data_IF_851043331823
#
_entry.id   IF_851043331823
#
_cell.length_a   1.000
_cell.length_b   1.000
_cell.length_c   1.000
_cell.angle_alpha   90.00
_cell.angle_beta   90.00
_cell.angle_gamma   90.00
#
_symmetry.space_group_name_H-M   'P 1'
#
loop_
_entity.id
_entity.type
_entity.pdbx_description
1 polymer ?
#
# COMPACT_ATOMS: atom_id res chain seq x y z
N UNK A 1 -3.64 7.56 -14.36
CA UNK A 1 -2.30 6.85 -15.06
C UNK A 1 -1.81 6.27 -13.99
N UNK A 2 -0.89 5.19 -14.38
CA UNK A 2 -0.27 4.54 -13.39
C UNK A 2 1.02 5.09 -12.89
N UNK A 3 1.54 6.10 -14.06
CA UNK A 3 2.66 6.89 -13.26
C UNK A 3 2.45 7.68 -12.31
N UNK A 4 1.35 8.26 -12.38
CA UNK A 4 0.91 9.46 -11.65
C UNK A 4 0.62 8.74 -9.83
N UNK A 5 0.06 7.22 -9.95
CA UNK A 5 0.08 6.32 -8.80
C UNK A 5 0.95 5.61 -7.89
N UNK A 6 1.86 5.40 -9.28
CA UNK A 6 3.21 4.65 -8.85
C UNK A 6 4.51 5.75 -8.81
N UNK A 7 4.57 6.94 -8.54
CA UNK A 7 5.51 7.74 -9.18
C UNK A 7 6.79 7.56 -8.91
N UNK A 8 6.76 7.66 -7.70
CA UNK A 8 8.18 6.40 -6.75
C UNK A 8 8.58 5.22 -7.40
N UNK A 9 7.69 4.52 -7.88
CA UNK A 9 8.90 3.92 -8.44
C UNK A 9 9.13 3.73 -10.19
N UNK A 10 8.53 4.67 -10.57
CA UNK A 10 8.98 5.31 -11.87
C UNK A 10 10.21 6.31 -11.97
N UNK A 11 10.37 6.80 -10.72
CA UNK A 11 11.29 7.41 -10.56
C UNK A 11 12.81 6.49 -10.26
N UNK A 12 12.84 5.77 -9.83
CA UNK A 12 14.02 5.13 -9.06
C UNK A 12 14.35 3.72 -9.75
N UNK A 13 13.24 3.04 -10.54
CA UNK A 13 13.48 1.66 -11.28
C UNK A 13 13.25 2.40 -13.03
N UNK A 14 14.06 1.07 -13.70
CA UNK A 14 13.99 0.86 -15.53
C UNK A 14 12.92 0.54 -15.92
N UNK A 15 11.88 0.68 -16.07
CA UNK A 15 10.77 0.37 -16.39
C UNK A 15 10.44 -0.12 -17.84
N UNK A 16 10.14 -1.81 -17.87
CA UNK A 16 9.87 -2.31 -19.32
C UNK A 16 8.37 -2.30 -19.78
N UNK A 17 7.49 -1.58 -20.69
CA UNK A 17 6.63 -1.83 -20.90
C UNK A 17 6.61 -3.00 -22.40
N UNK A 18 5.78 -3.71 -22.02
CA UNK A 18 5.59 -5.03 -23.16
C UNK A 18 4.08 -4.30 -23.91
N UNK A 19 4.05 -4.15 -25.03
CA UNK A 19 3.08 -3.76 -25.42
C UNK A 19 2.68 -4.47 -26.89
N UNK A 20 1.70 -4.80 -27.32
CA UNK A 20 1.30 -5.14 -28.85
C UNK A 20 1.33 -3.82 -29.83
N UNK A 21 0.94 -3.02 -29.60
CA UNK A 21 1.18 -2.25 -30.50
C UNK A 21 2.73 -1.56 -30.57
N UNK A 22 2.96 -0.79 -31.51
CA UNK A 22 4.48 0.12 -31.49
C UNK A 22 4.37 1.05 -30.52
N UNK A 23 4.23 0.96 -28.77
CA UNK A 23 4.22 2.23 -28.12
C UNK A 23 5.48 3.44 -28.27
N UNK A 24 6.63 2.60 -28.45
CA UNK A 24 7.68 3.57 -28.39
C UNK A 24 7.51 4.93 -29.90
N UNK A 25 7.02 4.09 -30.87
CA UNK A 25 6.74 5.11 -32.48
C UNK A 25 5.79 6.15 -31.64
N UNK A 26 4.45 5.66 -31.09
CA UNK A 26 3.27 6.30 -31.04
C UNK A 26 4.09 7.66 -30.14
N UNK A 27 4.42 6.98 -28.72
CA UNK A 27 4.73 8.51 -27.87
C UNK A 27 6.10 9.38 -28.27
N UNK A 28 7.05 8.79 -28.95
CA UNK A 28 8.06 9.39 -29.69
C UNK A 28 8.10 10.56 -30.92
N UNK A 29 6.59 10.09 -31.18
CA UNK A 29 5.90 11.01 -32.51
C UNK A 29 6.19 12.51 -32.09
N UNK A 30 6.87 13.37 -33.42
CA UNK A 30 6.99 14.49 -32.91
C UNK A 30 5.61 15.31 -33.38
N UNK A 31 4.68 14.68 -34.09
CA UNK A 31 3.53 15.61 -34.86
C UNK A 31 2.63 14.47 -34.10
N UNK A 32 3.21 14.49 -32.91
CA UNK A 32 1.65 13.65 -31.80
C UNK A 32 0.89 15.28 -31.38
N UNK A 33 -0.58 14.87 -31.87
CA UNK A 33 -1.30 15.95 -30.87
C UNK A 33 -2.35 15.69 -29.82
N UNK A 34 -2.83 16.67 -28.77
CA UNK A 34 -3.82 15.95 -28.09
C UNK A 34 -3.46 15.24 -26.69
N UNK A 35 -4.10 14.13 -26.30
CA UNK A 35 -3.59 12.85 -24.91
C UNK A 35 -2.53 12.70 -25.30
N UNK A 36 -1.96 12.21 -26.59
CA UNK A 36 -0.54 11.61 -26.68
C UNK A 36 0.32 11.98 -26.21
N UNK A 37 0.45 13.53 -26.67
CA UNK A 37 1.66 14.73 -26.69
C UNK A 37 2.01 15.16 -25.22
N UNK A 38 0.68 15.00 -24.04
CA UNK A 38 0.32 15.08 -22.97
C UNK A 38 1.24 14.21 -22.11
N UNK A 39 0.74 13.04 -22.74
CA UNK A 39 1.59 11.74 -21.61
C UNK A 39 3.00 11.78 -22.72
N UNK A 40 3.18 11.94 -23.69
CA UNK A 40 4.75 11.80 -23.91
C UNK A 40 5.15 12.52 -23.00
N UNK A 41 4.84 13.64 -22.79
CA UNK A 41 5.59 15.10 -21.94
C UNK A 41 5.62 14.35 -20.78
N UNK A 42 5.04 13.75 -20.10
CA UNK A 42 4.46 13.27 -18.93
C UNK A 42 5.65 11.98 -18.25
N UNK A 43 5.62 10.99 -19.54
CA UNK A 43 6.59 9.97 -19.26
C UNK A 43 7.69 10.30 -19.75
N UNK A 44 8.44 10.97 -19.90
CA UNK A 44 9.66 12.07 -20.25
C UNK A 44 10.46 11.81 -19.49
N UNK A 45 10.52 11.98 -17.99
CA UNK A 45 11.25 12.13 -17.13
C UNK A 45 11.54 11.45 -16.18
N UNK A 46 10.88 9.71 -17.10
CA UNK A 46 11.37 8.41 -16.61
C UNK A 46 12.12 7.72 -17.58
N UNK A 47 12.75 6.60 -16.72
CA UNK A 47 13.75 5.30 -17.67
C UNK A 47 12.58 4.59 -18.08
N UNK A 48 11.81 4.46 -19.27
CA UNK A 48 10.82 3.67 -19.67
C UNK A 48 11.35 3.19 -21.31
N UNK A 49 12.04 1.30 -20.99
CA UNK A 49 11.93 0.95 -22.29
C UNK A 49 10.78 0.23 -22.84
N UNK A 50 10.34 0.40 -24.11
CA UNK A 50 9.45 -0.16 -24.88
C UNK A 50 9.86 -1.31 -25.04
N UNK A 51 8.91 -2.48 -25.48
CA UNK A 51 9.18 -3.63 -26.43
C UNK A 51 7.96 -3.95 -27.04
N UNK A 52 8.04 -4.42 -28.05
CA UNK A 52 6.89 -5.04 -28.87
C UNK A 52 7.12 -6.69 -28.42
N UNK A 53 5.33 -6.89 -27.42
CA UNK A 53 5.19 -8.34 -27.38
C UNK A 53 5.22 -9.29 -28.41
N UNK A 54 5.64 -9.95 -28.54
CA UNK A 54 5.62 -10.97 -29.85
C UNK A 54 4.10 -11.50 -29.84
N UNK A 55 3.15 -11.32 -30.13
CA UNK A 55 2.10 -12.55 -30.62
C UNK A 55 2.62 -13.92 -30.67
N UNK A 56 2.22 -14.29 -29.20
CA UNK A 56 1.81 -15.79 -28.90
C UNK A 56 0.77 -16.06 -30.23
N UNK A 57 0.94 -16.95 -31.37
CA UNK A 57 0.10 -17.40 -32.00
C UNK A 57 -0.98 -17.22 -31.36
N UNK A 58 -2.22 -16.74 -31.84
CA UNK A 58 -3.90 -16.96 -31.07
C UNK A 58 -4.22 -18.54 -30.57
N UNK A 59 -3.46 -19.20 -31.93
CA UNK A 59 -4.19 -20.58 -31.56
C UNK A 59 -3.69 -21.28 -30.65
N UNK A 60 -2.10 -21.09 -30.56
CA UNK A 60 -1.38 -21.80 -29.19
C UNK A 60 -1.97 -21.00 -28.21
N UNK A 61 -2.19 -19.89 -27.45
CA UNK A 61 -3.52 -19.46 -26.83
C UNK A 61 -4.78 -20.35 -26.74
N UNK A 62 -5.40 -20.14 -27.82
CA UNK A 62 -6.63 -21.03 -27.78
C UNK A 62 -6.31 -22.27 -27.18
N UNK A 63 -5.04 -23.02 -28.21
CA UNK A 63 -5.40 -24.49 -27.88
C UNK A 63 -4.95 -24.93 -25.98
N UNK A 64 -3.98 -23.66 -25.59
CA UNK A 64 -3.73 -23.87 -24.20
C UNK A 64 -4.75 -23.65 -23.44
N UNK A 65 -5.74 -22.71 -23.60
CA UNK A 65 -6.65 -22.31 -22.84
C UNK A 65 -7.87 -23.14 -22.74
N UNK A 66 -7.80 -24.22 -24.22
CA UNK A 66 -9.07 -24.89 -24.50
C UNK A 66 -8.20 -26.39 -23.45
N UNK A 67 -6.92 -26.32 -23.62
CA UNK A 67 -7.04 -27.83 -22.86
C UNK A 67 -6.56 -27.33 -21.31
N UNK A 68 -6.54 -26.27 -21.04
CA UNK A 68 -6.47 -25.97 -19.56
C UNK A 68 -7.85 -26.20 -18.75
N UNK A 69 -8.97 -25.20 -20.19
CA UNK A 69 -10.57 -25.53 -19.51
C UNK A 69 -10.53 -26.96 -19.42
N UNK A 70 -10.30 -27.75 -20.35
CA UNK A 70 -10.85 -29.16 -20.29
C UNK A 70 -10.34 -30.38 -19.66
N UNK A 71 -8.44 -29.88 -19.36
CA UNK A 71 -8.19 -30.98 -18.11
C UNK A 71 -8.29 -30.11 -16.72
N UNK A 72 -9.53 -30.92 -16.68
CA UNK A 72 -9.86 -30.58 -14.85
C UNK A 72 -8.94 -30.34 -14.06
N UNK A 73 -9.03 -29.05 -13.50
CA UNK A 73 -8.34 -28.18 -12.62
C UNK A 73 -9.05 -29.22 -11.51
N UNK A 74 -8.06 -30.04 -10.84
CA UNK A 74 -8.63 -30.50 -9.74
C UNK A 74 -10.16 -30.62 -9.16
N UNK A 75 -10.86 -30.58 -8.62
CA UNK A 75 -12.05 -30.01 -8.04
C UNK A 75 -11.91 -29.95 -6.41
N UNK A 76 -10.33 -30.31 -5.94
CA UNK A 76 -9.99 -29.60 -4.76
C UNK A 76 -9.34 -28.21 -4.79
N UNK A 77 -9.48 -27.54 -5.45
CA UNK A 77 -8.51 -25.49 -5.75
C UNK A 77 -10.51 -25.06 -5.33
N UNK A 78 -11.20 -25.63 -5.24
CA UNK A 78 -12.27 -25.09 -4.92
C UNK A 78 -12.62 -25.00 -3.04
N UNK A 79 -11.61 -25.70 -2.31
CA UNK A 79 -11.80 -25.94 -0.72
C UNK A 79 -10.40 -25.05 -0.53
N UNK A 80 -9.27 -24.72 -0.86
CA UNK A 80 -8.08 -23.58 -0.78
C UNK A 80 -7.74 -22.73 -1.78
N UNK A 81 -8.78 -21.69 -1.98
CA UNK A 81 -8.81 -20.44 -2.67
C UNK A 81 -8.78 -19.45 -1.73
N UNK A 82 -8.20 -19.59 -0.57
CA UNK A 82 -8.02 -18.56 0.32
C UNK A 82 -6.26 -18.12 0.38
N UNK A 83 -6.39 -16.74 0.23
CA UNK A 83 -5.54 -15.62 0.09
C UNK A 83 -4.88 -16.07 2.09
N UNK A 84 -3.38 -16.52 2.43
CA UNK A 84 -3.39 -16.22 3.83
C UNK A 84 -2.46 -14.52 3.96
N UNK A 85 -2.46 -14.17 5.22
CA UNK A 85 -2.35 -12.88 5.32
C UNK A 85 -1.63 -12.96 6.94
N UNK A 86 -0.22 -12.96 7.17
CA UNK A 86 0.30 -12.65 8.38
C UNK A 86 0.48 -11.18 9.08
N UNK A 87 0.27 -11.08 9.81
CA UNK A 87 0.80 -9.63 10.41
C UNK A 87 1.52 -9.34 11.59
N UNK A 88 2.41 -8.73 12.03
CA UNK A 88 2.78 -8.20 13.24
C UNK A 88 3.10 -6.91 13.60
N UNK A 89 3.26 -6.10 14.55
CA UNK A 89 3.46 -5.12 15.09
C UNK A 89 4.26 -4.97 16.38
N UNK A 90 5.53 -3.92 16.25
CA UNK A 90 6.96 -3.80 16.90
C UNK A 90 6.99 -2.57 17.15
N UNK A 91 6.82 -2.36 18.73
CA UNK A 91 7.86 -1.20 19.59
C UNK A 91 9.16 -1.34 19.91
N UNK A 92 9.92 -0.69 19.46
CA UNK A 92 11.46 -0.29 19.78
C UNK A 92 11.65 0.89 20.10
N UNK A 93 13.06 1.11 20.69
CA UNK A 93 13.56 2.54 21.23
C UNK A 93 13.46 3.26 20.19
N UNK A 94 14.07 2.79 18.86
CA UNK A 94 13.81 3.53 17.72
C UNK A 94 12.84 4.04 16.58
N UNK A 95 11.65 3.17 17.44
CA UNK A 95 10.22 3.21 16.87
C UNK A 95 9.30 2.36 17.14
N UNK A 96 8.39 2.60 15.92
CA UNK A 96 6.97 1.47 15.67
C UNK A 96 7.00 1.69 14.21
N UNK A 97 7.17 -0.08 14.56
CA UNK A 97 7.12 -0.80 12.73
C UNK A 97 5.95 -1.79 12.64
N UNK A 98 5.42 -2.21 11.40
CA UNK A 98 4.29 -3.16 11.26
C UNK A 98 5.22 -4.01 10.04
N UNK A 99 4.57 -5.35 9.82
CA UNK A 99 5.05 -6.35 9.18
C UNK A 99 3.35 -6.93 8.61
N UNK A 100 3.73 -7.19 6.91
CA UNK A 100 2.56 -7.84 6.53
C UNK A 100 3.23 -8.59 5.44
N UNK A 101 2.67 -10.10 5.51
CA UNK A 101 3.27 -10.76 4.40
C UNK A 101 1.69 -11.38 4.10
N UNK A 102 1.33 -11.65 2.78
CA UNK A 102 0.54 -12.09 1.84
C UNK A 102 0.92 -13.30 0.81
N UNK A 103 0.15 -14.18 1.26
CA UNK A 103 0.70 -15.41 0.21
C UNK A 103 -0.79 -15.87 -0.53
N UNK A 104 -0.72 -16.21 -1.85
CA UNK A 104 -1.70 -16.43 -2.34
C UNK A 104 -1.48 -18.25 -2.09
N UNK A 105 -2.67 -18.52 -3.08
CA UNK A 105 -2.98 -19.80 -3.00
C UNK A 105 -2.06 -20.71 -3.88
N UNK A 106 -0.93 -19.58 -5.13
CA UNK A 106 -0.27 -20.45 -5.59
C UNK A 106 0.96 -20.56 -5.24
N UNK A 107 1.71 -20.18 -3.60
CA UNK A 107 2.47 -19.87 -2.93
C UNK A 107 3.04 -18.63 -3.53
N UNK A 108 2.71 -17.59 -3.93
CA UNK A 108 3.29 -16.49 -4.39
C UNK A 108 3.57 -15.57 -3.07
N UNK A 109 4.28 -14.45 -3.05
CA UNK A 109 4.65 -14.01 -1.85
C UNK A 109 4.77 -12.77 -1.86
N UNK A 110 3.90 -11.25 -1.81
CA UNK A 110 3.64 -9.86 -1.15
C UNK A 110 4.62 -9.67 0.41
N UNK A 111 5.19 -9.05 0.29
CA UNK A 111 5.71 -8.49 1.69
C UNK A 111 5.60 -6.95 1.76
N UNK A 112 5.34 -6.44 3.10
CA UNK A 112 5.39 -5.16 3.32
C UNK A 112 6.07 -5.07 4.47
N UNK A 113 6.70 -3.58 4.46
CA UNK A 113 7.11 -3.10 5.90
C UNK A 113 6.60 -1.83 5.84
N UNK A 114 5.72 -1.53 7.19
CA UNK A 114 5.38 -0.29 7.71
C UNK A 114 6.49 0.47 8.54
N UNK A 115 6.88 1.66 8.58
CA UNK A 115 7.54 2.59 8.93
C UNK A 115 6.48 3.47 9.57
N UNK A 116 6.23 3.22 11.22
CA UNK A 116 4.99 4.19 11.99
C UNK A 116 5.87 5.51 12.36
N UNK A 117 5.67 6.60 12.04
CA UNK A 117 6.42 7.81 12.40
C UNK A 117 5.80 8.48 13.54
N UNK A 118 4.72 8.40 14.30
CA UNK A 118 4.46 9.09 15.33
C UNK A 118 4.83 7.57 16.25
N UNK A 119 4.34 8.39 18.15
CA UNK A 119 4.68 7.61 18.63
C UNK A 119 3.45 6.62 19.45
N UNK A 120 3.38 5.25 19.54
CA UNK A 120 2.45 4.93 20.16
C UNK A 120 2.41 3.67 21.11
N UNK A 121 1.41 2.77 21.16
CA UNK A 121 1.28 1.69 22.22
C UNK A 121 2.04 0.02 20.54
N UNK A 122 2.18 -0.71 21.31
CA UNK A 122 2.59 -1.89 20.69
C UNK A 122 1.32 -2.36 20.00
N UNK A 123 0.23 -2.61 20.60
CA UNK A 123 -1.10 -3.00 19.99
C UNK A 123 -1.83 -1.92 19.03
N UNK A 124 -1.38 -0.67 18.93
CA UNK A 124 -1.53 -0.11 17.88
C UNK A 124 -1.00 0.02 17.05
N UNK A 125 0.59 -0.66 16.85
CA UNK A 125 1.34 -0.84 15.81
C UNK A 125 0.34 -2.05 14.99
N UNK A 126 0.31 -3.13 16.22
CA UNK A 126 -0.77 -4.47 15.45
C UNK A 126 -1.78 -3.80 15.09
N UNK A 127 -2.46 -3.43 15.21
CA UNK A 127 -3.95 -3.12 14.80
C UNK A 127 -3.60 -1.71 13.13
N UNK A 128 -2.24 -1.07 13.16
CA UNK A 128 -1.97 -0.58 11.69
C UNK A 128 -1.57 -1.60 10.98
N UNK A 129 -0.73 -3.20 11.44
CA UNK A 129 -0.59 -3.93 10.69
C UNK A 129 -1.49 -4.19 9.91
N UNK A 130 -2.30 -4.76 10.73
CA UNK A 130 -3.31 -5.75 10.12
C UNK A 130 -4.57 -4.79 9.40
N UNK A 131 -5.02 -3.45 9.55
CA UNK A 131 -5.80 -2.28 9.02
C UNK A 131 -4.73 -2.24 7.38
N UNK A 132 -3.11 -2.45 7.82
CA UNK A 132 -2.72 -1.64 6.29
C UNK A 132 -2.73 -3.15 5.32
N UNK A 133 -2.54 -4.61 5.67
CA UNK A 133 -2.87 -5.85 5.36
C UNK A 133 -3.96 -6.01 4.60
N UNK A 134 -5.17 -5.62 5.26
CA UNK A 134 -6.55 -5.66 4.85
C UNK A 134 -6.55 -4.69 3.54
N UNK A 135 -6.35 -3.40 3.60
CA UNK A 135 -6.34 -2.70 2.77
C UNK A 135 -5.95 -2.66 1.21
N UNK A 136 -4.37 -3.63 1.65
CA UNK A 136 -3.51 -4.05 0.20
C UNK A 136 -4.52 -5.08 -0.49
N UNK A 137 -5.24 -6.62 0.71
CA UNK A 137 -5.44 -7.21 0.08
C UNK A 137 -6.96 -6.92 -0.88
N UNK A 138 -7.65 -5.92 -0.25
CA UNK A 138 -8.75 -5.21 -1.26
C UNK A 138 -7.98 -4.72 -2.39
N UNK A 139 -6.82 -4.13 -2.14
CA UNK A 139 -6.54 -3.31 -3.26
C UNK A 139 -6.28 -4.46 -4.38
N UNK A 140 -5.63 -5.33 -3.97
CA UNK A 140 -5.32 -6.56 -5.09
C UNK A 140 -6.39 -7.39 -5.27
N UNK A 141 -7.63 -7.06 -5.10
CA UNK A 141 -9.02 -7.93 -5.31
C UNK A 141 -9.34 -9.20 -4.85
N UNK A 142 -8.56 -9.56 -3.45
CA UNK A 142 -8.55 -10.65 -3.01
C UNK A 142 -10.09 -10.59 -2.12
N UNK A 143 -10.96 -11.56 -2.35
CA UNK A 143 -11.89 -12.04 -2.17
C UNK A 143 -12.08 -12.75 -0.73
N UNK A 144 -11.14 -13.80 -0.72
CA UNK A 144 -11.02 -14.97 0.64
C UNK A 144 -9.75 -14.82 1.16
N UNK A 145 -9.80 -14.95 2.20
CA UNK A 145 -8.12 -14.34 3.46
C UNK A 145 -8.56 -14.73 4.47
N UNK A 146 -7.57 -15.58 4.92
CA UNK A 146 -7.19 -15.71 6.08
C UNK A 146 -6.30 -15.60 6.73
N UNK A 147 -6.84 -14.71 8.05
CA UNK A 147 -5.69 -13.61 8.37
C UNK A 147 -5.33 -14.41 9.94
N UNK A 148 -4.08 -14.47 10.36
CA UNK A 148 -2.98 -14.79 10.82
C UNK A 148 -2.14 -13.86 11.46
N UNK A 149 -2.42 -13.70 13.35
CA UNK A 149 -1.19 -13.31 13.84
C UNK A 149 -1.10 -13.84 15.25
N UNK A 150 -0.16 -13.36 15.92
CA UNK A 150 0.42 -13.86 17.14
C UNK A 150 -0.23 -12.64 18.34
N UNK A 151 -0.72 -11.71 17.84
CA UNK A 151 -1.72 -10.83 18.58
C UNK A 151 -3.13 -11.22 19.33
N UNK A 152 -2.85 -12.46 20.26
CA UNK A 152 -4.12 -12.59 21.02
C UNK A 152 -5.18 -11.45 21.46
N UNK A 153 -4.54 -10.51 21.70
CA UNK A 153 -5.56 -9.25 21.88
C UNK A 153 -6.49 -8.78 21.06
N UNK A 154 -5.71 -8.15 19.56
CA UNK A 154 -5.88 -7.89 17.96
C UNK A 154 -7.04 -9.13 17.64
N UNK A 155 -7.02 -10.10 17.78
CA UNK A 155 -7.40 -11.22 17.27
C UNK A 155 -8.76 -11.43 18.18
N UNK A 156 -8.73 -11.71 19.63
CA UNK A 156 -9.56 -11.78 20.22
C UNK A 156 -10.66 -10.76 20.14
N UNK A 157 -10.76 -9.28 20.39
CA UNK A 157 -11.26 -8.23 20.14
C UNK A 157 -11.43 -8.27 18.70
N UNK A 158 -11.17 -8.62 17.83
CA UNK A 158 -12.08 -8.42 16.50
C UNK A 158 -12.79 -9.74 16.32
N UNK A 159 -12.52 -10.70 17.03
CA UNK A 159 -13.52 -12.34 16.95
C UNK A 159 -15.06 -12.03 18.03
N UNK A 160 -14.57 -10.92 18.66
CA UNK A 160 -15.83 -10.50 19.72
C UNK A 160 -15.52 -11.46 21.13
N UNK A 161 -14.62 -11.68 21.57
CA UNK A 161 -14.23 -12.66 22.65
C UNK A 161 -14.08 -12.13 24.00
N UNK A 162 -13.27 -10.45 22.99
CA UNK A 162 -12.73 -9.52 24.46
C UNK A 162 -13.45 -8.09 23.97
N UNK A 163 -14.27 -7.18 24.76
CA UNK A 163 -14.37 -5.63 24.30
C UNK A 163 -13.17 -5.03 24.27
N UNK A 164 -13.05 -4.07 23.15
CA UNK A 164 -12.42 -2.94 23.13
C UNK A 164 -12.58 -1.82 23.76
N UNK A 165 -12.21 -1.80 25.64
CA UNK A 165 -12.39 -0.94 26.37
C UNK A 165 -11.64 0.25 25.78
N UNK A 166 -10.53 0.39 25.91
CA UNK A 166 -9.98 2.17 25.06
C UNK A 166 -10.27 2.32 23.81
N UNK A 167 -11.22 3.55 24.00
CA UNK A 167 -11.35 4.09 22.99
C UNK A 167 -10.57 3.58 21.08
N UNK A 168 -9.60 4.24 21.50
CA UNK A 168 -8.58 4.19 20.17
C UNK A 168 -8.92 2.90 19.95
N UNK A 169 -8.53 1.72 20.67
CA UNK A 169 -8.53 0.12 20.16
C UNK A 169 -10.03 -0.46 19.76
N UNK A 170 -11.12 0.77 20.20
CA UNK A 170 -12.50 0.38 19.58
C UNK A 170 -12.39 1.38 18.25
N UNK A 171 -11.96 2.04 17.90
CA UNK A 171 -11.60 2.72 16.76
C UNK A 171 -11.41 1.71 15.71
N UNK A 172 -10.21 0.96 16.11
CA UNK A 172 -9.40 0.14 15.18
C UNK A 172 -10.11 -1.19 15.19
N UNK A 173 -11.13 -1.55 15.92
CA UNK A 173 -12.14 -2.81 15.95
C UNK A 173 -12.84 -2.16 14.47
N UNK A 174 -13.80 -1.13 15.35
CA UNK A 174 -14.51 -1.00 14.12
C UNK A 174 -14.10 -0.63 12.84
N UNK A 175 -12.96 -0.50 12.71
CA UNK A 175 -12.67 0.05 11.02
C UNK A 175 -12.40 -1.49 10.42
N UNK A 176 -12.14 -2.15 11.07
CA UNK A 176 -11.60 -3.81 10.58
C UNK A 176 -12.71 -4.27 10.57
N UNK A 177 -14.12 -4.35 11.49
CA UNK A 177 -15.58 -4.55 11.56
C UNK A 177 -16.04 -4.10 10.03
N UNK A 178 -15.83 -2.92 9.29
CA UNK A 178 -16.61 -2.12 8.20
C UNK A 178 -15.52 -2.76 7.40
N UNK A 179 -14.43 -3.67 7.39
CA UNK A 179 -13.72 -3.80 5.79
C UNK A 179 -14.62 -4.85 5.91
N UNK A 180 -14.85 -5.70 6.50
CA UNK A 180 -15.51 -7.35 6.53
C UNK A 180 -16.09 -7.90 5.08
N UNK A 181 -16.96 -6.43 5.11
CA UNK A 181 -18.03 -6.63 3.74
C UNK A 181 -17.27 -6.52 2.42
N UNK A 182 -16.24 -6.07 2.39
CA UNK A 182 -15.65 -5.66 1.29
C UNK A 182 -15.04 -7.42 1.04
N UNK A 183 -15.02 -8.56 1.65
CA UNK A 183 -14.37 -9.88 1.15
C UNK A 183 -15.85 -10.88 1.35
N UNK A 184 -16.05 -12.02 0.57
CA UNK A 184 -16.56 -12.95 -0.01
C UNK A 184 -16.53 -14.17 1.56
N UNK A 185 -15.29 -14.13 2.09
CA UNK A 185 -14.89 -14.82 3.24
C UNK A 185 -13.36 -13.96 3.88
N UNK A 186 -14.04 -13.92 5.20
CA UNK A 186 -12.53 -13.28 6.00
C UNK A 186 -12.79 -14.08 7.08
N UNK A 187 -11.39 -14.95 8.00
CA UNK A 187 -11.40 -15.30 8.70
C UNK A 187 -10.16 -14.95 9.58
N UNK A 188 -10.20 -15.20 11.07
CA UNK A 188 -9.23 -14.72 12.16
C UNK A 188 -8.71 -15.54 12.99
N UNK A 189 -7.24 -16.15 12.95
CA UNK A 189 -6.86 -16.91 13.46
C UNK A 189 -5.53 -16.58 14.63
N UNK A 190 -5.76 -16.68 16.02
CA UNK A 190 -4.76 -16.56 16.95
C UNK A 190 -3.39 -17.84 16.29
N UNK A 191 -2.25 -17.50 15.78
CA UNK A 191 -1.26 -18.52 15.79
C UNK A 191 0.12 -17.98 16.70
N UNK A 192 1.04 -19.14 17.16
CA UNK A 192 2.28 -19.33 17.88
C UNK A 192 2.81 -18.42 17.22
N UNK A 193 3.72 -17.66 17.73
CA UNK A 193 4.94 -16.85 17.55
C UNK A 193 5.88 -17.51 16.32
N UNK A 194 5.97 -18.39 16.87
CA UNK A 194 7.24 -19.34 15.88
C UNK A 194 6.28 -19.64 14.43
N UNK A 195 5.41 -19.18 14.29
CA UNK A 195 4.31 -19.71 12.63
C UNK A 195 4.31 -18.14 12.41
N UNK A 196 4.97 -16.92 13.23
CA UNK A 196 4.13 -15.63 12.73
C UNK A 196 5.46 -14.73 12.39
N UNK A 197 6.66 -15.49 12.12
CA UNK A 197 8.14 -15.29 12.39
C UNK A 197 8.50 -14.11 11.48
N UNK A 198 8.02 -14.42 10.26
CA UNK A 198 7.93 -13.90 8.63
C UNK A 198 7.50 -12.35 8.73
N UNK A 199 6.69 -12.26 9.39
CA UNK A 199 5.89 -11.10 9.95
C UNK A 199 6.65 -9.94 11.52
N UNK A 200 6.99 -10.81 12.14
CA UNK A 200 7.60 -10.59 13.27
C UNK A 200 9.47 -9.71 12.72
N UNK A 201 9.62 -10.10 11.65
CA UNK A 201 11.20 -9.96 11.24
C UNK A 201 10.56 -8.42 10.22
N UNK A 202 9.78 -8.60 9.36
CA UNK A 202 9.25 -7.03 8.82
C UNK A 202 8.76 -6.20 10.00
N UNK A 203 8.44 -6.36 10.66
CA UNK A 203 8.21 -5.50 11.61
C UNK A 203 9.13 -4.89 12.65
N UNK A 204 9.83 -5.75 12.77
CA UNK A 204 11.44 -5.24 13.33
C UNK A 204 12.01 -4.38 12.52
N UNK A 205 12.46 -4.62 11.50
CA UNK A 205 13.28 -3.80 10.27
C UNK A 205 12.02 -2.53 10.15
N UNK A 206 10.72 -2.58 10.11
CA UNK A 206 10.10 -1.15 10.25
C UNK A 206 10.28 -0.53 11.37
N UNK A 207 10.24 -1.12 12.49
CA UNK A 207 10.57 -0.26 13.83
C UNK A 207 12.22 -0.01 13.70
N UNK A 208 13.21 -0.40 13.65
CA UNK A 208 14.56 -0.63 13.63
C UNK A 208 14.93 0.95 12.87
N UNK A 209 13.88 0.89 11.51
CA UNK A 209 14.32 1.45 10.46
C UNK A 209 15.32 0.83 9.23
N UNK A 210 15.78 -0.11 9.63
CA UNK A 210 16.98 -0.96 8.81
C UNK A 210 16.50 -0.66 7.30
N UNK A 211 17.79 -1.44 6.57
CA UNK A 211 17.21 -1.58 5.20
C UNK A 211 16.35 -2.15 4.69
N UNK A 212 15.86 -1.95 4.20
CA UNK A 212 14.52 -3.11 3.51
C UNK A 212 14.93 -3.92 2.67
N UNK A 213 14.93 -4.97 2.51
CA UNK A 213 15.37 -6.30 1.31
C UNK A 213 14.81 -6.15 0.37
N UNK A 214 15.34 -6.29 -0.38
CA UNK A 214 14.84 -6.88 -1.82
C UNK A 214 13.37 -7.44 -2.07
N UNK A 215 12.98 -7.22 -2.79
CA UNK A 215 11.32 -7.44 -3.10
C UNK A 215 10.23 -7.56 -1.94
N UNK A 216 10.66 -6.39 -0.76
CA UNK A 216 10.09 -5.82 0.14
C UNK A 216 9.18 -3.91 -0.20
N UNK A 217 7.94 -4.33 -0.19
CA UNK A 217 7.51 -2.72 0.19
C UNK A 217 7.61 -2.19 1.36
N UNK A 218 7.60 -1.06 1.28
CA UNK A 218 7.89 0.27 2.26
C UNK A 218 6.82 1.16 1.94
N UNK A 219 6.24 0.76 3.32
CA UNK A 219 5.01 2.43 3.43
C UNK A 219 5.79 2.54 4.66
N UNK A 220 5.61 4.48 4.79
CA UNK A 220 5.53 5.09 6.00
C UNK A 220 4.26 5.89 6.55
N UNK A 221 4.03 5.38 7.83
CA UNK A 221 2.64 5.74 8.08
C UNK A 221 2.91 6.84 9.04
N UNK A 222 2.29 8.10 8.86
CA UNK A 222 2.93 10.07 9.21
C UNK A 222 1.62 9.84 10.34
N UNK A 223 1.13 9.30 10.64
CA UNK A 223 -0.91 9.59 11.71
C UNK A 223 -1.40 7.93 11.94
N UNK A 224 -2.34 8.41 12.76
CA UNK A 224 -3.26 6.72 13.12
C UNK A 224 -3.68 6.60 11.94
N UNK A 225 -4.09 5.50 11.48
CA UNK A 225 -5.12 5.44 10.15
C UNK A 225 -6.60 5.51 10.80
N UNK A 226 -7.00 5.56 11.59
CA UNK A 226 -8.10 5.51 12.71
C UNK A 226 -8.61 6.74 13.38
N UNK A 227 -9.57 7.78 13.69
CA UNK A 227 -9.81 8.89 14.32
C UNK A 227 -10.86 8.24 15.47
N UNK A 228 -10.34 8.42 16.71
CA UNK A 228 -11.51 8.32 17.86
C UNK A 228 -11.38 9.52 18.96
N UNK A 229 -12.71 9.83 19.12
CA UNK A 229 -12.85 10.81 20.36
C UNK A 229 -12.01 10.64 21.45
N UNK A 230 -10.82 11.86 21.89
CA UNK A 230 -9.96 12.26 22.94
C UNK A 230 -8.19 11.86 22.36
N UNK A 231 -7.92 11.51 20.93
CA UNK A 231 -7.02 11.67 20.51
C UNK A 231 -6.61 13.10 19.87
N UNK A 232 -6.24 13.92 20.89
CA UNK A 232 -5.21 14.93 20.22
C UNK A 232 -3.68 13.92 19.47
N UNK A 233 -3.76 13.72 18.59
CA UNK A 233 -2.62 13.32 18.34
C UNK A 233 -1.47 14.11 17.97
N UNK A 234 -0.37 14.28 19.36
CA UNK A 234 0.63 14.60 18.93
C UNK A 234 1.23 14.94 16.92
N UNK A 235 0.87 16.02 16.62
CA UNK A 235 1.53 16.07 15.01
C UNK A 235 2.91 16.83 15.30
N UNK A 236 3.72 16.20 15.66
CA UNK A 236 4.93 17.37 15.20
C UNK A 236 5.05 17.72 14.02
N UNK A 237 4.88 19.43 13.86
CA UNK A 237 4.67 19.87 12.35
C UNK A 237 5.97 18.90 11.44
N UNK A 238 5.14 18.74 10.19
CA UNK A 238 6.07 18.71 9.30
C UNK A 238 7.21 19.54 8.93
N UNK A 239 8.36 19.45 8.72
CA UNK A 239 9.19 20.61 8.96
C UNK A 239 9.60 20.95 7.21
N UNK A 240 8.63 20.08 6.39
CA UNK A 240 8.38 20.73 4.85
C UNK A 240 7.44 21.56 4.71
N UNK A 241 6.46 21.88 5.47
CA UNK A 241 5.28 22.99 5.67
C UNK A 241 5.35 24.33 5.54
N UNK A 242 6.77 24.60 6.00
CA UNK A 242 6.78 26.29 5.83
C UNK A 242 7.42 26.91 5.05
N UNK A 243 6.87 26.43 3.43
CA UNK A 243 7.50 27.52 2.51
C UNK A 243 6.79 27.74 1.71
N UNK A 244 5.46 27.51 2.03
CA UNK A 244 4.43 28.43 0.65
C UNK A 244 3.25 29.64 1.29
N UNK A 245 3.53 30.22 2.65
CA UNK A 245 2.61 31.12 3.69
C UNK A 245 3.96 32.10 3.64
N UNK A 246 4.96 32.29 2.90
CA UNK A 246 5.93 33.49 2.94
C UNK A 246 6.10 34.23 1.91
N UNK A 247 5.41 33.81 0.91
CA UNK A 247 5.53 34.40 -0.57
C UNK A 247 4.37 35.33 -0.71
N UNK A 248 3.22 35.60 0.28
CA UNK A 248 2.21 36.19 -0.28
C UNK A 248 2.37 37.96 0.14
N UNK A 249 3.17 38.37 0.93
CA UNK A 249 3.08 39.54 1.57
C UNK A 249 4.32 40.80 1.38
N UNK A 250 4.99 39.86 -0.85
CA UNK A 250 5.83 41.21 -0.69
C UNK A 250 5.21 41.90 -2.26
N UNK A 251 4.23 41.88 -2.68
CA UNK A 251 3.56 42.45 -3.77
C UNK A 251 2.32 43.47 -3.08
N UNK A 252 2.31 44.13 -2.30
CA UNK A 252 1.54 45.10 -2.18
C UNK A 252 1.90 46.46 -1.50
N UNK A 253 2.83 47.10 -1.62
CA UNK A 253 2.89 48.33 -0.92
C UNK A 253 3.93 49.40 -2.04
N UNK A 254 3.38 49.66 -2.91
CA UNK A 254 4.25 51.56 -3.61
C UNK A 254 3.00 51.78 -4.68
N UNK A 255 1.75 52.94 -3.87
CA UNK A 255 1.94 53.74 -5.06
C UNK A 255 0.66 54.30 -4.39
N UNK A 256 1.03 55.84 -3.80
CA UNK A 256 0.30 57.17 -3.64
C UNK A 256 0.66 58.11 -2.21
N UNK A 257 1.71 59.11 -2.80
CA UNK A 257 1.36 60.45 -2.74
C UNK A 257 2.02 61.45 -2.92
N UNK A 258 2.48 62.08 -4.38
CA UNK A 258 2.57 62.96 -4.64
C UNK A 258 1.60 63.97 -4.61
N UNK A 259 1.47 64.76 -3.39
CA UNK A 259 0.64 66.10 -3.57
C UNK A 259 1.07 67.73 -3.24
N UNK A 260 1.10 68.38 -4.37
CA UNK A 260 1.75 69.45 -4.81
C UNK A 260 1.04 70.68 -3.80
N UNK A 261 2.24 71.53 -3.60
CA UNK A 261 1.40 72.63 -2.85
C UNK A 261 2.13 73.97 -3.12
N UNK A 262 2.34 74.94 -3.96
CA UNK A 262 1.87 76.25 -4.45
C UNK A 262 3.62 76.59 -3.85
#
# INVERSE_FOLDING_TARGET
MASRKLRHYFQECSITVASEVPLNDIINNRDATGKIAKWAIELLPFDITYKLRRAIKSQVLADFITEWTEAELPKEYGAYSNWIMHFDGSKMLAGLGAGVVLTSPTRDIVKYVLQIMYTDSNNAAEYEALLHGLRMAVSMGIKRLEVQGDSNLAISQINGDYDAKDPKMAAYRNTVLKMLARFEGLEFHHIARENNQAADVLARIGAKRDAIPPNVFLERLFKPSVVWEGGHGNISPDPTALSDAEQSDIIGGSANEITTSA
#
